data_IF_677736839985
#
_entry.id   IF_677736839985
#
_cell.length_a   1.000
_cell.length_b   1.000
_cell.length_c   1.000
_cell.angle_alpha   90.00
_cell.angle_beta   90.00
_cell.angle_gamma   90.00
#
_symmetry.space_group_name_H-M   'P 1'
#
loop_
_entity.id
_entity.type
_entity.pdbx_description
1 polymer ?
#
# COMPACT_ATOMS: atom_id res chain seq x y z
N UNK A 1 -8.18 16.86 27.87
CA UNK A 1 -8.47 17.04 26.53
C UNK A 1 -7.53 15.30 26.49
N UNK A 2 -7.91 14.42 25.74
CA UNK A 2 -7.16 12.94 24.89
C UNK A 2 -5.78 13.92 24.25
N UNK A 3 -4.87 12.89 24.13
CA UNK A 3 -3.82 13.18 23.22
C UNK A 3 -4.25 13.24 22.08
N UNK A 4 -3.83 14.26 21.12
CA UNK A 4 -4.29 14.24 19.21
C UNK A 4 -2.91 14.33 18.51
N UNK A 5 -3.41 13.71 17.29
CA UNK A 5 -2.09 13.48 16.51
C UNK A 5 -2.59 13.56 15.34
N UNK A 6 -2.14 14.61 14.55
CA UNK A 6 -1.98 14.92 12.97
C UNK A 6 -1.36 13.29 11.95
N UNK A 7 -2.43 13.01 11.40
CA UNK A 7 -1.74 11.68 10.35
C UNK A 7 -1.43 12.57 8.97
N UNK A 8 -0.09 12.46 8.43
CA UNK A 8 -0.02 13.04 7.19
C UNK A 8 0.43 11.71 6.34
N UNK A 9 -0.90 11.09 5.42
CA UNK A 9 -0.62 10.61 4.51
C UNK A 9 -1.70 10.54 3.25
N UNK A 10 -1.68 8.99 2.57
CA UNK A 10 -2.51 9.92 1.97
C UNK A 10 -4.05 9.11 1.62
N UNK A 11 -5.09 10.13 1.82
CA UNK A 11 -6.13 9.42 2.33
C UNK A 11 -7.20 10.75 1.89
N UNK A 12 -8.68 10.06 1.75
CA UNK A 12 -9.73 10.17 0.90
C UNK A 12 -9.56 10.05 -0.44
N UNK A 13 -8.60 9.25 -1.04
CA UNK A 13 -8.63 8.74 -2.54
C UNK A 13 -9.63 7.82 -2.77
N UNK A 14 -9.56 7.27 -4.29
CA UNK A 14 -10.35 5.73 -4.38
C UNK A 14 -9.21 4.46 -3.79
N UNK A 15 -8.32 4.66 -3.56
CA UNK A 15 -7.58 3.80 -3.53
C UNK A 15 -7.80 3.19 -2.20
N UNK A 16 -8.00 1.67 -2.16
CA UNK A 16 -8.70 1.23 -0.86
C UNK A 16 -7.42 0.81 -0.15
N UNK A 17 -6.22 -0.05 -0.85
CA UNK A 17 -5.19 -0.31 -0.26
C UNK A 17 -4.46 0.92 0.69
N UNK A 18 -4.19 2.44 0.54
CA UNK A 18 -3.53 3.69 0.78
C UNK A 18 -4.95 3.55 2.06
N UNK A 19 -6.53 3.48 1.77
CA UNK A 19 -7.20 3.45 2.85
C UNK A 19 -7.74 2.68 4.09
N UNK A 20 -7.14 1.15 3.64
CA UNK A 20 -6.66 0.23 4.60
C UNK A 20 -5.57 0.43 5.60
N UNK A 21 -4.45 0.76 4.86
CA UNK A 21 -3.44 0.62 6.05
C UNK A 21 -4.06 2.37 6.63
N UNK A 22 -4.73 3.05 6.37
CA UNK A 22 -4.66 4.36 7.37
C UNK A 22 -6.00 3.66 8.34
N UNK A 23 -6.75 2.87 7.73
CA UNK A 23 -7.41 1.96 9.14
C UNK A 23 -7.17 1.50 9.74
N UNK A 24 -5.92 0.74 9.83
CA UNK A 24 -4.87 -0.14 10.56
C UNK A 24 -4.49 0.88 11.75
N UNK A 25 -3.62 2.28 11.30
CA UNK A 25 -2.76 3.00 11.85
C UNK A 25 -4.06 4.25 12.53
N UNK A 26 -5.05 4.33 11.95
CA UNK A 26 -5.73 4.92 13.21
C UNK A 26 -6.66 3.93 14.22
N UNK A 27 -7.04 2.67 14.36
CA UNK A 27 -7.21 1.51 15.28
C UNK A 27 -6.26 1.66 15.97
N UNK A 28 -4.88 1.56 16.03
CA UNK A 28 -3.38 1.96 16.60
C UNK A 28 -3.79 2.38 17.63
N UNK A 29 -3.78 4.17 17.41
CA UNK A 29 -3.59 5.18 17.46
C UNK A 29 -5.23 5.17 18.54
N UNK A 30 -6.10 4.76 17.88
CA UNK A 30 -7.43 4.70 19.30
C UNK A 30 -7.24 3.65 20.17
N UNK A 31 -6.78 2.51 20.34
CA UNK A 31 -6.15 2.13 21.17
C UNK A 31 -5.66 2.79 22.37
N UNK A 32 -4.68 3.50 22.04
CA UNK A 32 -4.20 4.65 22.58
C UNK A 32 -4.61 5.47 23.40
N UNK A 33 -6.07 5.61 23.06
CA UNK A 33 -6.58 6.82 23.55
C UNK A 33 -6.33 8.54 22.63
N UNK A 34 -5.55 7.84 21.91
CA UNK A 34 -5.21 9.10 20.75
C UNK A 34 -6.01 9.42 19.56
N UNK A 35 -6.71 10.90 19.87
CA UNK A 35 -7.92 11.03 18.78
C UNK A 35 -7.08 11.41 17.54
N UNK A 36 -7.56 11.48 16.57
CA UNK A 36 -6.97 11.65 14.94
C UNK A 36 -6.85 12.83 14.23
N UNK A 37 -6.38 13.65 13.61
CA UNK A 37 -7.06 14.43 12.63
C UNK A 37 -6.27 13.84 11.18
N UNK A 38 -6.60 14.25 10.11
CA UNK A 38 -5.94 13.62 8.60
C UNK A 38 -6.50 14.86 7.76
N UNK A 39 -5.39 15.46 6.79
CA UNK A 39 -5.56 15.93 5.80
C UNK A 39 -6.09 15.00 4.90
N UNK A 40 -7.31 15.18 4.28
CA UNK A 40 -8.07 14.03 3.11
C UNK A 40 -8.30 15.09 1.95
N UNK A 41 -8.18 14.18 0.96
CA UNK A 41 -9.20 14.59 -0.56
C UNK A 41 -10.25 14.52 -0.40
N UNK A 42 -11.40 13.97 0.22
CA UNK A 42 -12.47 13.84 0.16
C UNK A 42 -12.44 13.85 1.80
N UNK A 43 -12.82 14.98 2.90
CA UNK A 43 -12.65 15.03 3.88
C UNK A 43 -14.19 14.90 4.27
N UNK A 44 -15.37 15.10 4.30
CA UNK A 44 -16.36 14.32 4.44
C UNK A 44 -16.64 12.41 4.11
N UNK A 45 -16.33 12.20 3.50
CA UNK A 45 -16.23 10.62 2.72
C UNK A 45 -15.10 10.03 4.19
N UNK A 46 -13.60 10.53 4.51
CA UNK A 46 -13.20 10.33 5.20
C UNK A 46 -13.22 10.13 6.81
N UNK A 47 -14.27 11.65 7.10
CA UNK A 47 -14.91 11.63 8.24
C UNK A 47 -15.84 10.45 8.26
N UNK A 48 -16.58 9.91 7.40
CA UNK A 48 -17.54 8.89 7.66
C UNK A 48 -16.87 7.43 7.53
N UNK A 49 -16.03 7.73 6.85
CA UNK A 49 -15.59 5.69 6.79
C UNK A 49 -14.60 5.40 7.95
N UNK A 50 -13.79 6.80 8.39
CA UNK A 50 -12.84 6.15 9.33
C UNK A 50 -13.56 6.93 11.14
N UNK A 51 -14.47 7.62 11.18
CA UNK A 51 -14.47 8.14 12.09
C UNK A 51 -13.17 9.11 12.90
N UNK A 52 -12.68 9.99 11.80
CA UNK A 52 -11.86 10.98 12.67
C UNK A 52 -11.54 12.03 12.03
N UNK A 53 -11.57 13.46 12.39
CA UNK A 53 -11.43 14.88 11.86
C UNK A 53 -10.74 14.83 11.10
N UNK A 54 -11.30 14.83 9.74
CA UNK A 54 -10.68 15.14 8.27
C UNK A 54 -10.66 16.61 7.97
N UNK A 55 -9.84 16.68 7.19
CA UNK A 55 -9.88 18.41 6.38
C UNK A 55 -9.42 18.51 5.23
N UNK A 56 -9.12 19.66 4.59
CA UNK A 56 -8.52 19.60 3.11
C UNK A 56 -7.28 19.55 3.04
N UNK A 57 -7.00 18.44 2.35
CA UNK A 57 -5.88 18.44 1.81
C UNK A 57 -4.73 19.02 0.98
N UNK A 58 -5.58 20.46 0.50
CA UNK A 58 -4.56 22.10 -0.10
C UNK A 58 -4.97 22.80 1.09
N UNK A 59 -5.44 22.86 2.50
CA UNK A 59 -5.68 23.51 3.25
C UNK A 59 -4.34 24.00 4.61
N UNK A 60 -3.42 24.69 4.52
CA UNK A 60 -2.47 24.97 5.26
C UNK A 60 -2.86 25.94 6.04
N UNK A 61 -3.47 26.36 6.07
CA UNK A 61 -4.46 27.00 7.45
C UNK A 61 -5.34 26.01 8.07
N UNK A 62 -5.94 25.27 7.97
CA UNK A 62 -6.91 24.20 8.55
C UNK A 62 -5.05 23.01 9.47
N UNK A 63 -4.12 23.04 8.29
CA UNK A 63 -3.37 21.83 8.82
C UNK A 63 -2.32 22.23 10.28
N UNK A 64 -2.25 23.95 9.98
CA UNK A 64 -1.83 24.93 11.06
C UNK A 64 -2.45 24.58 12.45
N UNK A 65 -3.75 24.99 11.87
CA UNK A 65 -4.68 24.81 13.65
C UNK A 65 -4.66 23.81 13.78
N UNK A 66 -4.87 22.62 13.08
CA UNK A 66 -4.54 21.16 14.17
C UNK A 66 -3.21 20.67 14.65
N UNK A 67 -2.02 21.34 13.77
CA UNK A 67 -0.90 21.17 14.60
C UNK A 67 -0.74 21.69 15.64
N UNK A 68 -1.34 22.68 15.97
CA UNK A 68 -1.45 23.71 17.01
C UNK A 68 -1.78 22.88 18.33
N UNK A 69 -3.17 21.55 17.91
CA UNK A 69 -3.53 21.49 18.87
C UNK A 69 -3.08 19.99 19.25
N UNK A 70 -2.28 19.60 18.59
CA UNK A 70 -1.67 18.15 18.56
C UNK A 70 -0.67 17.99 19.39
N UNK A 71 -0.69 16.64 19.76
CA UNK A 71 1.10 16.40 20.58
C UNK A 71 1.77 16.20 20.06
N UNK A 72 1.79 14.94 18.40
CA UNK A 72 2.09 14.50 17.40
C UNK A 72 2.34 14.60 16.12
N UNK A 73 3.32 14.28 14.88
CA UNK A 73 2.62 14.36 13.69
C UNK A 73 3.24 12.76 13.71
N UNK A 74 2.16 11.74 12.72
CA UNK A 74 2.21 10.23 12.77
C UNK A 74 2.55 10.56 11.05
N UNK A 75 3.78 10.34 10.13
CA UNK A 75 4.07 10.63 9.00
C UNK A 75 4.05 8.85 8.83
N UNK A 76 2.87 8.50 7.68
CA UNK A 76 2.92 7.58 7.11
C UNK A 76 1.59 6.90 6.88
N UNK A 77 1.61 5.71 6.76
CA UNK A 77 1.81 4.11 5.69
C UNK A 77 2.11 4.48 3.98
N UNK A 78 2.28 3.78 3.70
CA UNK A 78 2.32 3.42 1.98
C UNK A 78 3.86 3.80 1.47
N UNK A 79 3.28 4.28 -0.01
CA UNK A 79 4.58 4.86 -0.49
C UNK A 79 4.89 6.31 -0.88
N UNK A 80 4.68 7.13 0.34
CA UNK A 80 4.78 8.63 0.36
C UNK A 80 6.21 9.58 0.06
N UNK A 81 7.43 8.10 0.10
CA UNK A 81 8.44 9.11 0.17
C UNK A 81 9.00 8.51 -1.73
N UNK A 82 8.55 9.06 -2.72
CA UNK A 82 8.51 8.81 -4.00
C UNK A 82 8.44 9.99 -5.06
N UNK A 83 9.14 10.24 -6.40
CA UNK A 83 9.57 11.20 -7.36
C UNK A 83 8.69 10.37 -8.50
N UNK A 84 8.09 9.00 -8.21
CA UNK A 84 7.67 8.52 -9.81
C UNK A 84 6.36 8.93 -10.27
N UNK A 85 5.24 9.74 -9.34
CA UNK A 85 4.06 9.70 -9.69
C UNK A 85 3.95 11.30 -10.06
N UNK A 86 4.50 11.91 -9.21
CA UNK A 86 4.62 13.41 -9.63
C UNK A 86 5.88 13.99 -8.96
N UNK A 87 6.34 15.18 -9.82
CA UNK A 87 7.07 16.08 -9.06
C UNK A 87 6.57 16.77 -7.83
N UNK A 88 5.45 16.84 -7.89
CA UNK A 88 4.68 17.83 -6.45
C UNK A 88 4.80 16.84 -5.53
N UNK A 89 4.39 15.74 -5.58
CA UNK A 89 4.10 14.11 -4.67
C UNK A 89 4.80 14.85 -2.97
N UNK A 90 5.91 14.36 -3.80
CA UNK A 90 7.57 14.40 -2.22
C UNK A 90 7.32 15.76 -1.65
N UNK A 91 7.83 16.92 -2.28
CA UNK A 91 7.52 17.94 -1.91
C UNK A 91 6.38 18.34 -0.97
N UNK A 92 5.49 17.92 -1.04
CA UNK A 92 4.29 18.06 -0.55
C UNK A 92 4.15 17.25 0.65
N UNK A 93 4.21 16.12 0.67
CA UNK A 93 4.80 14.94 1.75
C UNK A 93 5.68 15.95 2.92
N UNK A 94 6.42 16.51 2.42
CA UNK A 94 7.89 16.75 3.42
C UNK A 94 7.45 18.07 3.66
N UNK A 95 6.59 18.89 3.31
CA UNK A 95 6.05 20.06 3.93
C UNK A 95 4.86 19.94 5.02
N UNK A 96 4.24 18.64 5.19
CA UNK A 96 3.97 18.25 6.42
C UNK A 96 5.16 18.24 7.60
N UNK A 97 5.92 17.31 7.59
CA UNK A 97 6.68 17.60 8.05
C UNK A 97 7.69 18.82 8.92
N UNK A 98 7.99 19.35 7.76
CA UNK A 98 8.04 20.72 8.01
C UNK A 98 7.15 21.59 9.05
N UNK A 99 6.01 21.62 8.47
CA UNK A 99 4.98 22.15 9.29
C UNK A 99 5.18 21.77 10.62
N UNK A 100 5.21 20.46 11.35
CA UNK A 100 5.03 19.94 12.53
C UNK A 100 6.60 20.61 13.20
N UNK A 101 7.74 20.24 12.82
CA UNK A 101 8.77 20.93 12.98
C UNK A 101 8.88 22.08 13.47
N UNK A 102 8.02 22.79 12.78
CA UNK A 102 8.14 24.46 13.11
C UNK A 102 7.16 25.10 14.20
N UNK A 103 6.17 23.70 14.35
CA UNK A 103 5.18 24.08 15.73
C UNK A 103 5.89 22.79 16.75
N UNK A 104 7.05 22.58 16.50
CA UNK A 104 7.65 21.68 17.75
C UNK A 104 7.18 20.73 18.31
N UNK A 105 6.25 20.22 17.22
CA UNK A 105 5.88 18.78 17.43
C UNK A 105 6.98 17.54 17.51
N UNK A 106 6.86 16.50 18.11
CA UNK A 106 7.60 15.59 18.06
C UNK A 106 6.67 14.68 16.73
N UNK A 107 7.85 13.98 15.98
CA UNK A 107 6.89 13.18 14.78
C UNK A 107 8.06 11.85 14.52
N UNK A 108 7.13 10.62 14.30
CA UNK A 108 7.65 9.90 13.59
C UNK A 108 7.13 8.85 12.70
N UNK A 109 7.86 8.21 11.64
CA UNK A 109 7.45 7.59 9.90
C UNK A 109 6.91 6.35 10.68
N UNK A 110 5.98 5.69 10.14
CA UNK A 110 5.59 4.34 9.96
C UNK A 110 4.90 3.52 8.98
N UNK A 111 5.47 2.94 8.66
CA UNK A 111 5.21 1.58 7.31
C UNK A 111 5.23 2.52 6.14
N UNK A 112 6.39 3.25 6.07
CA UNK A 112 6.70 3.85 4.74
C UNK A 112 7.46 3.21 3.81
N UNK A 113 7.25 3.76 2.15
CA UNK A 113 8.35 2.90 0.99
C UNK A 113 8.69 4.25 0.82
N UNK A 114 10.13 4.25 0.72
CA UNK A 114 10.92 5.06 -0.35
C UNK A 114 11.75 4.42 -1.31
N UNK A 115 11.10 3.21 -2.29
CA UNK A 115 11.73 2.74 -2.88
C UNK A 115 11.26 3.79 -4.78
N UNK A 116 10.55 4.40 -4.15
CA UNK A 116 10.40 4.86 -5.54
C UNK A 116 11.35 6.45 -5.30
N UNK A 117 12.18 6.52 -4.44
CA UNK A 117 13.10 8.16 -4.85
C UNK A 117 14.09 7.40 -5.80
N UNK A 118 13.83 7.98 -7.33
CA UNK A 118 14.43 7.94 -8.38
C UNK A 118 15.86 9.06 -8.69
N UNK A 119 15.63 10.53 -8.18
CA UNK A 119 16.36 11.75 -8.31
C UNK A 119 17.33 11.95 -7.38
N UNK A 120 18.42 12.23 -7.68
CA UNK A 120 19.11 12.60 -6.57
C UNK A 120 18.63 13.68 -5.78
N UNK A 121 18.21 14.78 -6.57
CA UNK A 121 17.29 16.13 -6.26
C UNK A 121 16.62 15.67 -5.23
N UNK A 122 15.25 14.54 -5.55
CA UNK A 122 14.98 13.61 -4.58
C UNK A 122 15.69 13.26 -2.97
N UNK A 123 15.97 12.82 -3.44
CA UNK A 123 17.18 12.11 -2.33
C UNK A 123 17.70 12.88 -1.28
N UNK A 124 18.16 13.84 -1.95
CA UNK A 124 18.87 15.14 -0.82
C UNK A 124 17.69 15.41 -0.15
N UNK A 125 16.83 16.17 -0.71
CA UNK A 125 15.27 16.56 0.05
C UNK A 125 14.71 15.37 0.98
N UNK A 126 14.92 14.39 0.44
CA UNK A 126 14.12 13.29 1.44
C UNK A 126 15.08 13.16 2.86
N UNK A 127 16.79 13.08 2.61
CA UNK A 127 17.44 13.47 4.04
C UNK A 127 17.72 14.66 4.42
N UNK A 128 17.10 15.75 4.05
CA UNK A 128 17.25 17.35 4.58
C UNK A 128 15.79 17.03 5.51
N UNK A 129 14.92 16.34 4.86
CA UNK A 129 14.18 16.36 5.61
C UNK A 129 13.28 15.88 6.88
N UNK A 130 14.06 14.22 6.65
CA UNK A 130 14.13 13.48 7.67
C UNK A 130 14.95 13.55 8.64
N UNK A 131 14.90 15.01 9.52
CA UNK A 131 15.88 14.86 10.48
C UNK A 131 14.64 15.47 12.23
N UNK A 132 15.63 15.20 12.97
CA UNK A 132 14.72 15.48 14.05
C UNK A 132 13.49 14.77 14.31
N UNK A 133 13.29 13.75 14.09
CA UNK A 133 12.30 12.21 14.19
C UNK A 133 12.44 11.28 15.63
N UNK A 134 11.27 10.76 16.18
CA UNK A 134 11.13 9.60 16.94
C UNK A 134 12.06 8.80 16.53
N UNK A 135 11.61 7.57 15.12
CA UNK A 135 12.28 6.89 14.99
C UNK A 135 11.90 6.80 13.40
N UNK A 136 12.00 6.10 12.25
CA UNK A 136 11.28 5.92 11.15
C UNK A 136 11.16 4.48 10.93
N UNK A 137 9.66 3.51 11.36
CA UNK A 137 9.62 2.47 10.70
C UNK A 137 9.63 2.36 9.12
N UNK A 138 10.03 1.20 7.89
CA UNK A 138 10.03 1.39 6.52
C UNK A 138 9.10 -0.65 6.36
N UNK A 139 8.56 -0.30 5.40
CA UNK A 139 8.20 -1.63 4.70
C UNK A 139 8.94 -2.46 4.32
N UNK A 140 9.96 -2.36 3.81
CA UNK A 140 10.69 -3.25 3.04
C UNK A 140 12.34 -3.15 3.33
N UNK A 141 12.80 -3.88 2.99
CA UNK A 141 14.55 -3.62 2.82
C UNK A 141 15.42 -2.62 2.64
N UNK A 142 14.69 -2.42 1.11
CA UNK A 142 14.96 -1.51 0.13
C UNK A 142 14.89 -0.53 0.21
N UNK A 143 13.63 0.20 1.26
CA UNK A 143 13.47 1.23 1.58
C UNK A 143 14.42 1.74 3.09
N UNK A 144 14.53 0.24 3.93
CA UNK A 144 15.27 0.41 4.63
C UNK A 144 16.99 1.34 4.33
N UNK A 145 17.39 0.54 2.94
CA UNK A 145 18.92 0.89 2.70
C UNK A 145 19.32 1.71 1.94
N UNK A 146 18.06 2.36 1.37
CA UNK A 146 17.66 3.50 0.70
C UNK A 146 17.68 4.86 2.17
N UNK A 147 17.22 4.76 3.06
CA UNK A 147 17.34 6.05 3.94
C UNK A 147 18.63 5.98 4.56
N UNK A 148 18.90 4.87 4.98
CA UNK A 148 20.40 4.41 5.65
C UNK A 148 21.05 4.65 4.79
N UNK A 149 21.24 4.89 3.53
CA UNK A 149 22.93 5.50 2.70
C UNK A 149 22.19 6.61 2.20
N UNK A 150 21.05 7.62 2.82
CA UNK A 150 21.04 9.04 2.76
C UNK A 150 21.93 9.08 3.93
N UNK A 151 22.14 8.55 4.98
CA UNK A 151 21.95 9.26 6.43
C UNK A 151 21.39 9.18 7.21
N UNK A 152 19.92 8.93 6.77
CA UNK A 152 18.90 9.27 8.04
C UNK A 152 18.76 8.28 9.08
N UNK A 153 18.66 8.60 10.35
CA UNK A 153 19.10 8.06 11.55
C UNK A 153 18.01 7.28 11.95
N UNK A 154 17.85 6.42 12.67
CA UNK A 154 16.93 5.30 13.71
C UNK A 154 16.12 4.81 12.45
N UNK A 155 16.63 4.54 11.35
CA UNK A 155 15.62 3.40 10.54
C UNK A 155 15.37 2.35 11.07
N UNK A 156 14.64 1.85 11.39
CA UNK A 156 13.57 0.74 11.46
C UNK A 156 13.35 -0.20 10.33
N UNK A 157 13.12 -1.40 10.04
CA UNK A 157 12.90 -2.55 8.79
C UNK A 157 11.86 -3.04 10.08
N UNK A 158 10.72 -2.70 9.49
CA UNK A 158 9.38 -3.34 9.70
C UNK A 158 8.63 -3.96 8.67
N UNK A 159 7.49 -3.74 8.39
CA UNK A 159 6.58 -4.31 7.78
C UNK A 159 5.61 -3.34 7.03
N UNK A 160 4.37 -2.95 6.04
CA UNK A 160 3.29 -2.61 5.90
C UNK A 160 2.37 -2.76 6.71
N UNK A 161 1.79 -1.39 7.48
CA UNK A 161 0.70 -1.79 8.39
C UNK A 161 -0.47 -2.45 8.29
N UNK A 162 -0.77 -2.67 6.58
CA UNK A 162 -1.90 -3.48 6.16
C UNK A 162 -1.81 -4.91 6.43
N UNK A 163 -0.36 -5.40 6.75
CA UNK A 163 -0.07 -6.97 7.86
C UNK A 163 -1.01 -7.01 8.85
N UNK A 164 -1.33 -5.63 9.67
CA UNK A 164 -2.02 -5.60 11.06
C UNK A 164 -3.52 -6.02 10.92
N UNK A 165 -4.34 -5.91 9.28
CA UNK A 165 -5.18 -5.89 9.37
C UNK A 165 -5.75 -7.09 9.89
N UNK A 166 -7.25 -7.02 10.01
CA UNK A 166 -8.13 -8.64 10.77
C UNK A 166 -8.28 -9.74 9.24
N UNK A 167 -7.69 -10.78 9.39
CA UNK A 167 -7.55 -11.38 8.32
C UNK A 167 -9.34 -11.83 8.30
N UNK A 168 -9.65 -11.81 6.56
CA UNK A 168 -11.64 -12.73 6.73
C UNK A 168 -11.63 -13.93 7.43
N UNK A 169 -12.52 -14.51 7.31
CA UNK A 169 -12.86 -15.78 8.07
C UNK A 169 -13.09 -16.19 6.42
N UNK A 170 -12.24 -17.18 6.57
CA UNK A 170 -12.09 -18.02 5.25
C UNK A 170 -13.26 -19.08 5.14
N UNK A 171 -13.58 -18.77 3.28
CA UNK A 171 -15.13 -19.36 2.97
C UNK A 171 -15.30 -20.79 2.62
N UNK A 172 -13.85 -21.12 2.20
CA UNK A 172 -13.40 -21.68 1.17
C UNK A 172 -12.81 -21.65 0.09
N UNK A 173 -12.34 -22.07 -1.30
CA UNK A 173 -10.91 -22.07 -2.01
C UNK A 173 -11.92 -22.32 -3.22
N UNK A 174 -11.10 -21.90 -4.61
CA UNK A 174 -12.02 -22.71 -5.86
C UNK A 174 -11.71 -21.33 -6.60
N UNK A 175 -11.10 -19.84 -6.29
CA UNK A 175 -11.00 -18.93 -7.15
C UNK A 175 -9.99 -17.88 -7.02
N UNK A 176 -10.03 -17.93 -8.23
CA UNK A 176 -8.43 -17.03 -9.16
C UNK A 176 -8.95 -15.35 -8.91
N UNK A 177 -8.48 -14.98 -7.57
CA UNK A 177 -8.63 -12.94 -7.83
C UNK A 177 -7.10 -12.87 -8.58
N UNK A 178 -7.94 -12.08 -9.24
CA UNK A 178 -6.92 -11.02 -10.13
C UNK A 178 -7.10 -9.76 -9.84
N UNK A 179 -6.38 -8.47 -9.68
CA UNK A 179 -5.97 -7.39 -9.35
C UNK A 179 -5.65 -6.44 -10.22
N UNK A 180 -5.67 -6.44 -11.34
CA UNK A 180 -5.00 -5.35 -12.54
C UNK A 180 -5.02 -3.69 -12.18
N UNK A 181 -3.81 -3.33 -12.42
CA UNK A 181 -4.07 -2.26 -12.29
C UNK A 181 -3.20 -1.25 -13.66
N UNK A 182 -3.98 -0.30 -14.65
CA UNK A 182 -4.25 0.05 -16.08
C UNK A 182 -2.21 0.84 -16.15
N UNK A 183 -1.77 0.43 -16.55
CA UNK A 183 -0.55 0.72 -17.15
C UNK A 183 -0.42 2.12 -17.38
N UNK A 184 -1.26 2.62 -18.24
CA UNK A 184 -1.11 4.03 -18.61
C UNK A 184 -1.60 4.63 -17.77
N UNK A 185 -1.93 4.66 -16.64
CA UNK A 185 -2.18 5.62 -15.57
C UNK A 185 -0.81 6.04 -15.35
N UNK A 186 0.16 4.70 -15.10
CA UNK A 186 0.92 5.05 -14.51
C UNK A 186 1.88 6.09 -15.40
N UNK A 187 1.82 6.40 -16.75
CA UNK A 187 2.72 6.72 -18.03
C UNK A 187 2.10 8.15 -17.55
N UNK A 188 0.85 8.73 -17.37
CA UNK A 188 0.40 10.06 -17.61
C UNK A 188 1.39 10.98 -15.89
N UNK A 189 2.39 11.56 -16.72
CA UNK A 189 3.24 11.87 -15.27
C UNK A 189 3.57 13.76 -15.97
N UNK A 190 2.42 14.48 -15.29
CA UNK A 190 2.82 16.11 -15.66
C UNK A 190 4.01 16.02 -14.82
N UNK A 191 5.27 16.23 -15.53
CA UNK A 191 6.71 16.71 -14.49
C UNK A 191 7.47 15.67 -14.11
N UNK A 192 7.19 14.62 -14.05
CA UNK A 192 8.11 13.14 -14.35
C UNK A 192 9.28 13.63 -14.29
N UNK A 193 10.70 13.50 -13.17
CA UNK A 193 11.82 13.82 -13.88
C UNK A 193 12.75 12.38 -14.18
N UNK A 194 12.47 11.78 -15.59
CA UNK A 194 13.12 10.21 -15.72
C UNK A 194 12.25 9.98 -16.99
N UNK A 195 13.34 9.01 -17.83
CA UNK A 195 12.16 8.07 -18.59
C UNK A 195 11.15 7.11 -17.86
N UNK A 196 10.06 6.86 -18.01
CA UNK A 196 9.18 6.06 -18.04
C UNK A 196 9.58 4.59 -17.82
N UNK A 197 9.64 4.02 -16.78
CA UNK A 197 10.39 3.02 -16.55
C UNK A 197 9.35 2.30 -17.62
N UNK A 198 10.34 1.16 -18.28
CA UNK A 198 9.62 0.23 -19.59
C UNK A 198 9.01 -0.77 -18.81
N UNK A 199 7.92 -0.32 -18.95
CA UNK A 199 7.00 -0.97 -18.65
C UNK A 199 6.57 -2.26 -19.77
N UNK A 200 6.68 -3.56 -19.87
CA UNK A 200 6.18 -3.99 -21.08
C UNK A 200 4.76 -3.42 -21.50
N UNK A 201 4.92 -3.81 -23.02
CA UNK A 201 3.51 -3.00 -23.46
C UNK A 201 2.19 -4.31 -23.38
N UNK A 202 1.95 -4.44 -22.29
CA UNK A 202 0.69 -5.15 -21.99
C UNK A 202 -0.50 -5.04 -22.80
N UNK A 203 -0.57 -6.33 -23.17
CA UNK A 203 -2.04 -5.61 -24.49
C UNK A 203 -3.16 -6.29 -23.55
N UNK A 204 -4.77 -5.80 -23.49
CA UNK A 204 -5.91 -6.52 -23.38
C UNK A 204 -6.01 -7.62 -23.51
N UNK A 205 -5.86 -7.83 -24.42
CA UNK A 205 -5.87 -9.69 -25.40
C UNK A 205 -4.69 -10.74 -24.72
N UNK A 206 -3.02 -10.07 -24.28
CA UNK A 206 -2.44 -10.85 -23.54
C UNK A 206 -2.93 -11.24 -22.57
N UNK A 207 -3.53 -9.74 -21.36
CA UNK A 207 -3.89 -10.11 -20.36
C UNK A 207 -5.38 -11.28 -20.25
N UNK A 208 -6.05 -11.17 -20.67
CA UNK A 208 -7.21 -12.29 -21.49
C UNK A 208 -6.85 -13.63 -21.52
N UNK A 209 -5.90 -13.31 -22.41
CA UNK A 209 -5.52 -15.08 -23.35
C UNK A 209 -4.53 -15.44 -21.88
N UNK A 210 -3.62 -14.94 -21.25
CA UNK A 210 -2.77 -15.02 -19.58
C UNK A 210 -4.17 -16.00 -18.74
N UNK A 211 -4.98 -15.14 -18.37
CA UNK A 211 -6.09 -15.48 -17.21
C UNK A 211 -6.79 -16.95 -17.74
N UNK A 212 -7.52 -16.69 -19.01
CA UNK A 212 -7.97 -17.46 -18.96
C UNK A 212 -7.26 -19.32 -19.39
N UNK A 213 -6.32 -18.59 -19.75
CA UNK A 213 -5.13 -20.05 -19.79
C UNK A 213 -4.72 -21.02 -17.95
N UNK A 214 -4.74 -19.48 -17.17
CA UNK A 214 -4.48 -19.93 -16.05
C UNK A 214 -5.88 -20.85 -15.40
N UNK A 215 -6.94 -20.11 -15.90
CA UNK A 215 -8.28 -20.68 -14.87
C UNK A 215 -8.53 -22.04 -15.60
N UNK A 216 -8.49 -22.29 -16.91
CA UNK A 216 -7.91 -23.83 -17.39
C UNK A 216 -7.33 -24.58 -16.74
N UNK A 217 -6.43 -24.03 -16.84
CA UNK A 217 -5.24 -24.90 -16.14
C UNK A 217 -5.30 -25.12 -14.42
N UNK A 218 -5.92 -24.44 -13.86
CA UNK A 218 -6.25 -24.59 -12.33
C UNK A 218 -7.36 -25.01 -11.83
N UNK A 219 -8.36 -24.78 -12.76
CA UNK A 219 -9.77 -25.47 -12.88
C UNK A 219 -10.71 -24.41 -11.74
N UNK A 220 -9.81 -22.88 -11.55
CA UNK A 220 -10.22 -21.98 -11.11
C UNK A 220 -11.32 -20.96 -11.60
N UNK A 221 -12.59 -20.47 -10.57
CA UNK A 221 -12.88 -19.62 -11.31
C UNK A 221 -12.47 -17.81 -10.71
N UNK A 222 -12.42 -17.06 -12.12
CA UNK A 222 -11.97 -15.34 -12.33
C UNK A 222 -12.66 -14.63 -11.32
N UNK A 223 -11.92 -13.94 -10.76
CA UNK A 223 -12.69 -12.62 -9.91
C UNK A 223 -11.77 -11.84 -9.69
N UNK A 224 -11.90 -10.62 -10.45
CA UNK A 224 -11.32 -8.95 -10.74
C UNK A 224 -11.73 -8.46 -9.28
N UNK A 225 -10.75 -8.02 -8.39
CA UNK A 225 -10.83 -6.89 -7.11
C UNK A 225 -10.14 -5.81 -7.70
N UNK A 226 -10.98 -5.00 -7.84
CA UNK A 226 -10.72 -3.62 -7.67
C UNK A 226 -9.91 -3.01 -7.06
N UNK A 227 -8.68 -2.52 -6.59
CA UNK A 227 -8.14 -2.23 -5.30
C UNK A 227 -8.28 -0.45 -5.31
N UNK A 228 -8.61 -0.10 -6.87
CA UNK A 228 -8.89 1.64 -6.82
C UNK A 228 -10.01 0.92 -7.93
N UNK A 229 -11.20 1.14 -7.44
CA UNK A 229 -12.70 0.77 -8.11
C UNK A 229 -12.65 2.08 -9.05
N UNK A 230 -12.36 3.25 -9.29
CA UNK A 230 -12.09 4.14 -10.36
C UNK A 230 -11.42 4.34 -11.52
N UNK A 231 -10.16 3.75 -10.71
CA UNK A 231 -8.94 3.64 -11.70
C UNK A 231 -9.24 2.25 -12.60
N UNK A 232 -9.22 1.31 -11.72
CA UNK A 232 -8.82 -0.40 -11.97
C UNK A 232 -10.50 -1.07 -12.47
N UNK A 233 -11.27 -0.73 -12.05
CA UNK A 233 -12.49 -1.13 -12.64
C UNK A 233 -13.23 -1.04 -14.41
N UNK A 234 -12.83 -0.56 -15.12
CA UNK A 234 -12.91 -0.27 -16.65
C UNK A 234 -11.46 -1.51 -16.72
N UNK A 235 -10.33 -1.51 -17.10
CA UNK A 235 -9.74 -2.57 -17.49
C UNK A 235 -10.05 -3.94 -17.23
N UNK A 236 -10.55 -3.98 -15.63
CA UNK A 236 -11.04 -5.85 -15.52
C UNK A 236 -12.33 -5.81 -16.24
N UNK A 237 -12.88 -4.93 -16.24
CA UNK A 237 -14.24 -5.19 -17.55
C UNK A 237 -13.56 -5.41 -19.04
N UNK A 238 -12.65 -4.70 -19.71
CA UNK A 238 -12.38 -4.71 -20.87
C UNK A 238 -11.34 -5.96 -21.06
N UNK A 239 -10.85 -6.40 -20.43
CA UNK A 239 -10.66 -7.88 -20.14
C UNK A 239 -11.07 -8.74 -19.72
N UNK A 240 -11.98 -8.76 -19.03
CA UNK A 240 -13.23 -9.91 -18.61
C UNK A 240 -14.10 -10.17 -19.83
N UNK A 241 -14.30 -8.94 -21.03
CA UNK A 241 -14.95 -8.64 -22.17
C UNK A 241 -14.07 -9.66 -23.01
N UNK A 242 -12.80 -10.28 -22.82
CA UNK A 242 -12.02 -10.57 -24.05
C UNK A 242 -12.03 -11.86 -23.42
N UNK A 243 -12.22 -12.63 -22.19
CA UNK A 243 -11.87 -13.75 -21.86
C UNK A 243 -12.91 -14.57 -22.18
N UNK A 244 -12.51 -16.15 -22.42
CA UNK A 244 -13.47 -16.89 -23.34
C UNK A 244 -14.09 -17.76 -22.08
N UNK A 245 -13.30 -17.92 -20.89
CA UNK A 245 -14.03 -17.74 -19.44
C UNK A 245 -14.80 -17.08 -18.63
N UNK A 246 -15.79 -17.44 -17.94
CA UNK A 246 -16.49 -16.35 -17.27
C UNK A 246 -15.92 -16.07 -16.16
N UNK A 247 -16.23 -14.66 -16.03
CA UNK A 247 -15.16 -14.17 -14.96
C UNK A 247 -15.93 -12.65 -14.30
N UNK A 248 -15.75 -12.79 -12.81
CA UNK A 248 -16.72 -11.98 -12.09
C UNK A 248 -15.86 -10.58 -11.89
N UNK A 249 -16.47 -9.39 -11.47
CA UNK A 249 -15.68 -8.15 -11.89
C UNK A 249 -16.23 -7.63 -10.26
N UNK A 250 -15.48 -7.08 -9.22
CA UNK A 250 -16.15 -6.77 -8.02
C UNK A 250 -15.56 -5.52 -8.23
N UNK A 251 -16.48 -4.33 -7.26
CA UNK A 251 -15.85 -2.76 -6.96
C UNK A 251 -16.09 -3.01 -5.48
N UNK A 252 -14.84 -3.42 -4.26
CA UNK A 252 -15.37 -3.71 -3.28
C UNK A 252 -15.54 -1.79 -2.59
N UNK A 253 -15.91 -1.90 -1.16
CA UNK A 253 -15.64 -0.69 -0.08
C UNK A 253 -14.47 -1.18 0.33
N UNK A 254 -14.28 0.09 0.90
CA UNK A 254 -13.42 -0.40 2.56
C UNK A 254 -13.51 -1.44 3.03
N UNK A 255 -14.85 -1.30 3.75
CA UNK A 255 -15.27 -2.27 4.74
C UNK A 255 -15.10 -4.26 4.02
N UNK A 256 -15.54 -4.03 2.47
CA UNK A 256 -15.50 -5.10 1.96
C UNK A 256 -14.49 -5.97 1.51
N UNK A 257 -13.61 -4.97 1.54
CA UNK A 257 -12.44 -5.57 0.45
C UNK A 257 -11.74 -6.67 1.02
N UNK A 258 -11.30 -6.98 2.27
CA UNK A 258 -10.98 -8.09 2.60
C UNK A 258 -11.77 -9.83 2.56
N UNK A 259 -13.58 -9.42 2.88
CA UNK A 259 -14.10 -10.30 2.59
C UNK A 259 -14.35 -10.62 0.89
N UNK A 260 -13.60 -9.97 -0.37
CA UNK A 260 -13.35 -10.53 -1.66
C UNK A 260 -12.51 -11.67 -1.40
N UNK A 261 -11.65 -12.17 -0.56
CA UNK A 261 -10.27 -12.91 -0.70
C UNK A 261 -11.08 -13.99 0.66
N UNK A 262 -12.04 -14.24 1.22
CA UNK A 262 -12.34 -15.03 1.93
C UNK A 262 -12.38 -16.38 1.22
N UNK A 263 -12.43 -16.51 -0.34
CA UNK A 263 -12.43 -17.67 -1.18
C UNK A 263 -11.29 -17.97 -2.17
N UNK A 264 -10.53 -17.37 -1.78
CA UNK A 264 -9.56 -17.21 -2.79
C UNK A 264 -8.71 -18.37 -2.80
N UNK A 265 -8.62 -19.17 -3.86
CA UNK A 265 -7.37 -20.11 -3.83
C UNK A 265 -5.51 -19.65 -4.02
N UNK A 266 -5.62 -18.81 -4.88
CA UNK A 266 -4.55 -18.07 -5.23
C UNK A 266 -4.58 -16.59 -6.03
N UNK A 267 -4.17 -15.50 -5.51
CA UNK A 267 -4.09 -14.22 -6.41
C UNK A 267 -3.19 -13.77 -7.53
N UNK A 268 -3.23 -13.58 -8.75
CA UNK A 268 -2.51 -12.70 -9.65
C UNK A 268 -2.89 -11.24 -9.46
N UNK A 269 -1.83 -10.67 -9.19
CA UNK A 269 -2.01 -9.00 -8.68
C UNK A 269 -0.92 -7.91 -9.45
N UNK A 270 -1.13 -6.91 -9.67
CA UNK A 270 -0.36 -6.18 -10.11
C UNK A 270 -0.35 -4.52 -9.19
N UNK A 271 -1.08 -4.63 -7.92
CA UNK A 271 -1.88 -4.38 -6.39
C UNK A 271 -1.31 -5.03 -5.63
N UNK A 272 -0.37 -3.83 -4.88
CA UNK A 272 0.54 -4.42 -3.72
C UNK A 272 -0.50 -4.77 -2.36
N UNK A 273 -1.39 -3.99 -2.21
CA UNK A 273 -2.15 -4.19 -1.33
C UNK A 273 -3.40 -5.70 -1.30
N UNK A 274 -3.54 -5.61 -2.94
CA UNK A 274 -4.28 -6.62 -3.59
C UNK A 274 -3.17 -8.31 -3.03
N UNK A 275 -2.72 -8.62 -3.10
CA UNK A 275 -1.14 -9.05 -2.98
C UNK A 275 -1.02 -9.72 -1.31
N UNK A 276 -1.39 -8.47 -0.41
CA UNK A 276 -1.24 -8.34 0.99
C UNK A 276 -2.58 -9.07 1.88
N UNK A 277 -3.68 -8.34 1.16
CA UNK A 277 -5.14 -8.68 1.27
C UNK A 277 -5.21 -10.54 0.81
N UNK A 278 -4.75 -11.04 -0.39
CA UNK A 278 -4.91 -12.28 -0.64
C UNK A 278 -3.89 -12.87 0.38
N UNK A 279 -2.59 -12.38 0.95
CA UNK A 279 -1.97 -13.29 1.43
C UNK A 279 -2.70 -13.59 3.31
N UNK A 280 -3.01 -12.52 3.44
CA UNK A 280 -4.24 -12.57 4.50
C UNK A 280 -5.24 -13.44 4.73
N UNK A 281 -5.58 -13.36 3.70
CA UNK A 281 -6.81 -14.73 3.46
C UNK A 281 -6.18 -16.09 3.48
N UNK A 282 -4.86 -16.18 3.64
CA UNK A 282 -4.30 -17.54 3.04
C UNK A 282 -4.23 -18.24 1.51
N UNK A 283 -4.17 -17.07 0.98
CA UNK A 283 -4.26 -17.26 -0.40
C UNK A 283 -2.60 -17.01 -0.87
N UNK A 284 -2.11 -17.74 -1.78
CA UNK A 284 -0.23 -17.58 -2.25
C UNK A 284 -0.64 -16.78 -3.14
N UNK A 285 0.59 -16.25 -3.59
CA UNK A 285 0.39 -14.70 -4.20
C UNK A 285 1.41 -14.79 -5.89
N UNK A 286 0.91 -14.29 -7.28
CA UNK A 286 1.32 -14.42 -8.01
C UNK A 286 1.34 -12.60 -8.56
N UNK A 287 2.53 -12.43 -8.05
CA UNK A 287 2.87 -10.67 -8.39
C UNK A 287 2.88 -10.45 -10.43
N UNK A 288 2.48 -10.08 -11.00
CA UNK A 288 2.97 -9.31 -12.28
C UNK A 288 3.92 -8.23 -11.87
N UNK A 289 5.17 -8.53 -12.18
CA UNK A 289 6.42 -7.53 -11.61
C UNK A 289 6.46 -6.66 -12.52
N UNK A 290 5.68 -5.43 -12.48
CA UNK A 290 6.19 -4.22 -13.58
C UNK A 290 6.48 -2.79 -12.57
N UNK A 291 6.87 -3.33 -11.04
CA UNK A 291 7.33 -1.85 -10.32
C UNK A 291 7.55 -2.75 -8.96
N UNK A 292 9.09 -2.21 -8.67
CA UNK A 292 9.77 -2.38 -7.44
C UNK A 292 9.29 -2.86 -6.28
N UNK A 293 7.92 -2.32 -5.64
CA UNK A 293 7.47 -2.78 -4.62
C UNK A 293 6.46 -4.02 -5.21
N UNK A 294 5.76 -4.36 -5.86
CA UNK A 294 5.67 -5.83 -5.98
C UNK A 294 6.84 -7.31 -5.76
N UNK A 295 8.26 -6.13 -6.54
CA UNK A 295 9.28 -7.21 -6.11
C UNK A 295 9.64 -7.36 -4.56
N UNK A 296 9.24 -6.19 -4.35
CA UNK A 296 9.70 -6.53 -2.53
C UNK A 296 8.56 -7.18 -2.47
N UNK A 297 7.17 -7.59 -2.29
CA UNK A 297 6.20 -8.16 -1.61
C UNK A 297 6.21 -9.69 -2.05
N UNK A 298 6.97 -9.77 -3.75
CA UNK A 298 7.31 -11.13 -3.95
C UNK A 298 7.97 -11.60 -2.90
N UNK A 299 9.26 -11.32 -2.73
CA UNK A 299 10.67 -11.58 -1.91
C UNK A 299 10.44 -11.47 -0.36
N UNK A 300 9.31 -10.66 0.49
CA UNK A 300 8.62 -10.63 1.52
C UNK A 300 8.08 -11.93 1.67
N UNK A 301 6.97 -12.51 0.90
CA UNK A 301 6.27 -13.55 0.70
C UNK A 301 7.19 -14.80 0.61
N UNK A 302 8.46 -14.67 0.12
CA UNK A 302 8.68 -16.02 -0.27
C UNK A 302 9.00 -16.78 -0.98
N UNK A 303 8.83 -18.28 -0.99
CA UNK A 303 8.15 -19.29 -1.63
C UNK A 303 6.71 -19.30 -2.08
N UNK A 304 5.70 -18.50 -1.09
CA UNK A 304 4.62 -18.41 -1.25
C UNK A 304 3.87 -17.58 -1.91
N UNK A 305 5.33 -16.64 -3.63
CA UNK A 305 4.82 -16.10 -4.11
C UNK A 305 5.22 -16.43 -4.76
N UNK A 306 5.10 -15.87 -6.44
CA UNK A 306 5.82 -16.37 -7.47
C UNK A 306 5.68 -15.25 -8.19
N UNK A 307 6.71 -14.45 -8.63
CA UNK A 307 6.66 -13.38 -10.03
C UNK A 307 6.41 -14.08 -11.48
N UNK A 308 5.50 -13.35 -12.07
CA UNK A 308 5.60 -13.92 -13.49
C UNK A 308 5.96 -12.75 -14.35
N UNK A 309 6.76 -12.84 -15.10
CA UNK A 309 7.59 -11.63 -16.02
C UNK A 309 6.98 -11.12 -16.81
N UNK A 310 5.60 -11.64 -17.68
CA UNK A 310 4.76 -11.11 -18.21
C UNK A 310 3.43 -11.76 -18.05
N UNK A 311 2.15 -11.21 -18.74
CA UNK A 311 1.10 -12.30 -19.07
C UNK A 311 1.52 -13.84 -19.27
N UNK A 312 2.29 -14.16 -20.49
CA UNK A 312 2.38 -15.15 -21.28
C UNK A 312 3.00 -16.56 -20.00
N UNK A 313 4.13 -15.53 -18.81
CA UNK A 313 4.10 -16.44 -17.42
C UNK A 313 2.90 -16.76 -16.56
N UNK A 314 1.90 -16.32 -16.59
CA UNK A 314 0.95 -16.18 -15.32
C UNK A 314 0.45 -17.86 -15.04
N UNK A 315 0.54 -18.48 -15.89
CA UNK A 315 0.05 -20.18 -15.54
C UNK A 315 0.97 -20.45 -14.67
N UNK A 316 2.55 -20.71 -15.28
CA UNK A 316 3.89 -21.00 -14.90
C UNK A 316 3.98 -20.49 -13.35
N UNK A 317 3.65 -19.26 -12.85
CA UNK A 317 3.56 -18.41 -12.12
C UNK A 317 2.85 -18.68 -10.79
N UNK A 318 1.64 -19.20 -11.07
CA UNK A 318 0.60 -19.19 -10.05
C UNK A 318 0.44 -20.60 -9.92
N UNK A 319 0.99 -21.73 -10.93
CA UNK A 319 1.52 -23.48 -10.20
C UNK A 319 2.25 -23.11 -9.15
N UNK A 320 3.27 -22.09 -9.74
CA UNK A 320 4.34 -22.17 -8.69
C UNK A 320 3.68 -21.64 -7.34
N UNK A 321 3.13 -20.72 -7.19
CA UNK A 321 2.32 -19.83 -6.02
C UNK A 321 1.22 -21.04 -5.11
N UNK A 322 1.16 -21.63 -6.24
CA UNK A 322 -0.26 -22.90 -5.39
C UNK A 322 0.92 -23.84 -5.01
N UNK A 323 2.26 -24.61 -4.96
CA UNK A 323 2.91 -25.15 -4.31
C UNK A 323 3.88 -24.69 -3.42
N UNK A 324 4.01 -23.41 -3.47
CA UNK A 324 4.78 -22.79 -2.48
C UNK A 324 3.93 -21.85 -0.98
N UNK A 325 2.40 -22.38 -1.51
CA UNK A 325 1.65 -21.84 -0.46
C UNK A 325 1.36 -22.01 1.48
N UNK A 326 1.88 -23.85 1.21
CA UNK A 326 2.30 -24.20 2.28
C UNK A 326 3.18 -23.17 3.47
N UNK A 327 4.09 -22.36 2.88
CA UNK A 327 4.79 -21.18 3.71
C UNK A 327 4.10 -20.48 3.85
N UNK A 328 3.03 -19.64 3.14
CA UNK A 328 2.22 -18.80 3.61
C UNK A 328 2.11 -18.09 5.41
N UNK A 329 1.79 -19.60 5.40
CA UNK A 329 1.14 -18.59 7.30
C UNK A 329 2.33 -18.64 8.28
N UNK A 330 3.37 -19.13 8.06
CA UNK A 330 4.71 -18.76 8.62
C UNK A 330 5.33 -17.28 8.46
N UNK A 331 5.33 -17.25 7.08
CA UNK A 331 5.70 -16.23 6.05
C UNK A 331 4.88 -14.98 6.60
N UNK A 332 3.09 -15.23 6.83
CA UNK A 332 2.22 -13.70 7.32
C UNK A 332 2.61 -13.45 8.40
N UNK A 333 2.61 -14.58 9.51
CA UNK A 333 2.91 -14.75 10.58
C UNK A 333 4.16 -13.69 11.17
N UNK A 334 4.95 -13.74 10.80
CA UNK A 334 6.37 -13.22 10.14
C UNK A 334 6.75 -11.45 10.31
N UNK A 335 5.64 -10.84 8.88
CA UNK A 335 5.53 -10.32 8.61
C UNK A 335 4.49 -9.53 9.08
N UNK A 336 3.37 -10.00 9.79
CA UNK A 336 2.72 -9.19 10.89
C UNK A 336 3.16 -8.86 11.84
N UNK A 337 4.24 -9.63 12.91
CA UNK A 337 4.74 -9.27 14.28
C UNK A 337 5.96 -8.57 14.08
N UNK A 338 6.78 -8.24 12.31
CA UNK A 338 7.65 -7.18 11.70
C UNK A 338 6.62 -5.88 11.43
N UNK A 339 5.78 -5.71 11.16
CA UNK A 339 4.54 -4.78 11.19
C UNK A 339 4.38 -4.21 12.64
N UNK A 340 4.44 -4.85 14.09
CA UNK A 340 3.90 -4.91 14.76
C UNK A 340 5.49 -3.78 15.28
N UNK A 341 6.04 -3.43 14.73
CA UNK A 341 7.07 -2.40 15.33
C UNK A 341 6.63 -0.87 14.79
N UNK A 342 5.65 -1.25 14.33
CA UNK A 342 5.44 0.35 13.71
C UNK A 342 4.54 0.30 15.08
N UNK A 343 3.82 0.00 15.71
CA UNK A 343 3.34 0.16 17.47
C UNK A 343 4.03 0.42 17.96
N UNK A 344 5.35 -0.09 18.73
CA UNK A 344 6.29 0.20 19.27
C UNK A 344 7.21 1.69 18.76
N UNK A 345 7.04 1.97 17.59
CA UNK A 345 7.61 3.38 17.33
C UNK A 345 6.52 4.41 17.91
N UNK A 346 5.17 4.19 17.76
CA UNK A 346 4.22 5.27 18.71
C UNK A 346 3.83 5.42 19.46
N UNK A 347 4.61 4.39 20.40
CA UNK A 347 4.33 4.13 21.67
C UNK A 347 5.49 5.14 22.49
N UNK A 348 6.87 5.29 21.19
CA UNK A 348 7.79 5.77 21.61
C UNK A 348 7.68 7.11 21.54
N UNK A 349 6.84 7.56 20.59
CA UNK A 349 6.34 9.22 20.06
C UNK A 349 5.46 9.84 20.92
N UNK A 350 4.62 9.15 21.47
CA UNK A 350 3.52 9.60 22.31
C UNK A 350 4.04 9.32 24.00
N UNK A 351 4.79 8.64 23.88
CA UNK A 351 5.99 8.89 25.50
C UNK A 351 6.77 10.23 25.77
N UNK A 352 6.88 10.94 24.11
CA UNK A 352 8.09 11.31 24.31
C UNK A 352 7.47 13.20 23.84
N UNK A 353 6.25 13.24 24.58
CA UNK A 353 5.51 14.53 24.40
C UNK A 353 5.05 14.92 25.40
#
# INVERSE_FOLDING_TARGET
MGDRAVVAAWIGSTNLGDELVFSVLRHLLADRGVETAVPSLDPPGTTAAHQVDAFGHLDPSALRRHLRSAHALVFGGGGLLQDETSIWNLPWHLSRIRAARRAGLPWAGVGLGASGLTTPGSRRRVAAALVDHVAIAVRDQSSAEMLTGLGVPRVVRAADLAWLAEPPNRKGSGVLAVCLRDPQTARWRPGALGPPARTPEVTIDALASAIDATATATGLSTRFVALDPAADHRLHRQVADRMATPADTRRPTLAGLLAEFADVEVAATMRYHGGVAAALAGAPVTTLAFSPKLTALAGDLGPAAAPAAGPEDLPRAVDQALTGGRYLAETVGGLTDLAGSNATILDDLLGAS
#
